data_IF_696617793379
#
_entry.id   IF_696617793379
#
_cell.length_a   1.000
_cell.length_b   1.000
_cell.length_c   1.000
_cell.angle_alpha   90.00
_cell.angle_beta   90.00
_cell.angle_gamma   90.00
#
_symmetry.space_group_name_H-M   'P 1'
#
loop_
_entity.id
_entity.type
_entity.pdbx_description
1 polymer ?
#
# COMPACT_ATOMS: atom_id res chain seq x y z
N UNK A 1 -9.21 12.56 -5.15
CA UNK A 1 -8.47 13.01 -4.68
C UNK A 1 -7.63 11.60 -4.29
N UNK A 2 -6.06 11.96 -4.58
CA UNK A 2 -5.68 11.28 -4.26
C UNK A 2 -5.47 11.38 -2.79
N UNK A 3 -5.51 9.90 -2.06
CA UNK A 3 -5.37 9.39 -1.13
C UNK A 3 -4.32 9.60 -0.55
N UNK A 4 -3.31 9.85 0.20
CA UNK A 4 -1.81 10.23 0.85
C UNK A 4 -1.84 9.31 1.87
N UNK A 5 -1.06 8.76 2.07
CA UNK A 5 -0.59 7.61 3.50
C UNK A 5 -0.82 8.86 4.43
N UNK A 6 -1.69 8.77 5.38
CA UNK A 6 -1.79 9.61 6.47
C UNK A 6 -1.31 8.59 7.63
N UNK A 7 -0.98 9.19 8.83
CA UNK A 7 -0.42 8.97 10.23
C UNK A 7 -1.82 7.90 10.57
N UNK A 8 -2.91 8.54 10.46
CA UNK A 8 -4.16 8.06 10.98
C UNK A 8 -4.63 6.17 10.02
N UNK A 9 -4.33 6.48 8.84
CA UNK A 9 -4.41 5.07 7.76
C UNK A 9 -3.24 4.34 8.39
N UNK A 10 -2.53 4.67 8.56
CA UNK A 10 -1.01 3.93 9.26
C UNK A 10 -1.39 3.29 10.76
N UNK A 11 -1.67 4.30 11.88
CA UNK A 11 -1.89 4.02 13.34
C UNK A 11 -3.39 3.25 12.93
N UNK A 12 -4.66 3.08 12.47
CA UNK A 12 -5.35 1.95 12.26
C UNK A 12 -4.88 0.38 11.68
N UNK A 13 -4.20 0.54 10.60
CA UNK A 13 -3.33 -0.36 10.23
C UNK A 13 -2.71 -1.24 11.20
N UNK A 14 -2.21 -0.45 11.83
CA UNK A 14 -1.31 -0.63 12.90
C UNK A 14 -1.77 -1.61 14.29
N UNK A 15 -2.64 -0.83 14.42
CA UNK A 15 -4.03 -1.38 15.77
C UNK A 15 -4.05 -2.45 15.10
N UNK A 16 -5.12 -2.78 14.52
CA UNK A 16 -5.33 -3.90 13.39
C UNK A 16 -4.74 -4.83 13.36
N UNK A 17 -3.37 -5.00 12.93
CA UNK A 17 -2.53 -6.00 12.61
C UNK A 17 -2.20 -6.57 14.32
N UNK A 18 -1.76 -5.48 15.03
CA UNK A 18 -1.36 -5.41 16.54
C UNK A 18 -2.26 -6.90 17.52
N UNK A 19 -3.98 -6.41 17.10
CA UNK A 19 -4.95 -6.96 17.93
C UNK A 19 -4.84 -8.45 17.34
N UNK A 20 -4.28 -9.05 16.79
CA UNK A 20 -4.10 -10.33 15.96
C UNK A 20 -2.58 -11.24 15.87
N UNK A 21 -1.81 -10.26 16.59
CA UNK A 21 -0.09 -10.14 16.36
C UNK A 21 0.49 -9.17 17.44
N UNK A 22 1.55 -9.97 18.23
CA UNK A 22 2.41 -9.38 18.92
C UNK A 22 3.50 -8.31 18.43
N UNK A 23 3.47 -8.05 17.05
CA UNK A 23 4.47 -7.89 15.96
C UNK A 23 4.67 -7.40 15.28
N UNK A 24 4.32 -6.05 14.37
CA UNK A 24 4.36 -5.66 12.86
C UNK A 24 5.29 -6.02 12.11
N UNK A 25 5.13 -6.52 11.03
CA UNK A 25 5.99 -7.08 9.71
C UNK A 25 5.26 -6.32 8.51
N UNK A 26 6.47 -6.77 7.98
CA UNK A 26 6.26 -5.98 6.34
C UNK A 26 5.36 -6.70 5.69
N UNK A 27 5.48 -7.69 5.62
CA UNK A 27 4.27 -8.97 5.26
C UNK A 27 2.68 -8.51 5.57
N UNK A 28 2.84 -8.36 6.83
CA UNK A 28 1.35 -7.73 7.17
C UNK A 28 0.88 -6.31 7.13
N UNK A 29 2.06 -5.58 6.75
CA UNK A 29 1.97 -4.35 6.42
C UNK A 29 1.62 -4.21 5.22
N UNK A 30 2.10 -5.24 3.74
CA UNK A 30 1.50 -4.90 2.46
C UNK A 30 -0.08 -5.85 2.47
N UNK A 31 0.06 -7.06 3.17
CA UNK A 31 -1.36 -7.51 3.55
C UNK A 31 -2.51 -6.63 3.43
N UNK A 32 -2.46 -5.48 3.98
CA UNK A 32 -3.45 -4.37 4.70
C UNK A 32 -3.52 -2.96 3.73
N UNK A 33 -1.88 -2.56 3.32
CA UNK A 33 -1.77 -1.74 2.76
C UNK A 33 -1.73 -2.18 1.08
N UNK A 34 -2.78 -3.05 0.58
CA UNK A 34 -2.87 -3.40 -0.72
C UNK A 34 -2.97 -2.37 -1.57
N UNK A 35 -3.91 -1.53 -1.43
CA UNK A 35 -3.96 0.16 -1.90
C UNK A 35 -2.96 0.70 -2.29
N UNK A 36 -1.54 0.58 -1.61
CA UNK A 36 -0.63 1.27 -1.77
C UNK A 36 0.77 0.53 -2.52
N UNK A 37 1.35 1.60 -3.08
CA UNK A 37 2.64 0.83 -3.56
C UNK A 37 3.69 0.75 -2.22
N UNK A 38 4.12 -0.66 -1.94
CA UNK A 38 5.09 -0.93 -0.67
C UNK A 38 5.51 -2.07 -1.57
N UNK A 39 7.32 -1.90 -1.90
CA UNK A 39 8.05 -3.06 -2.10
C UNK A 39 8.00 -3.56 -0.28
N UNK A 40 8.98 -4.91 -0.82
CA UNK A 40 9.21 -5.59 0.80
C UNK A 40 10.26 -4.70 1.58
N UNK A 41 11.30 -4.30 0.90
CA UNK A 41 12.44 -3.48 1.47
C UNK A 41 11.84 -2.45 2.88
N UNK A 42 11.11 -1.69 1.43
CA UNK A 42 10.32 -0.52 2.68
C UNK A 42 9.09 -1.34 3.46
N UNK A 43 8.54 -2.39 3.21
CA UNK A 43 7.45 -2.49 3.97
C UNK A 43 8.34 -2.92 5.71
N UNK A 44 9.52 -4.07 5.30
CA UNK A 44 10.32 -4.49 5.94
C UNK A 44 11.52 -2.88 7.06
N UNK A 45 11.41 -2.58 6.68
CA UNK A 45 11.69 -0.67 7.13
C UNK A 45 11.04 -0.27 7.85
N UNK A 46 10.01 -0.12 7.16
CA UNK A 46 8.47 0.30 8.41
C UNK A 46 8.15 -0.80 8.99
N UNK A 47 8.16 -1.59 9.30
CA UNK A 47 7.51 -2.42 10.44
C UNK A 47 8.83 -2.55 11.69
N UNK A 48 9.96 -2.45 10.66
CA UNK A 48 11.44 -2.07 11.80
C UNK A 48 11.64 -1.04 12.82
N UNK A 49 11.23 0.17 12.33
CA UNK A 49 11.39 1.40 12.70
C UNK A 49 9.98 1.18 13.69
N UNK A 50 8.45 0.56 13.08
CA UNK A 50 7.45 1.01 14.41
C UNK A 50 7.84 -0.09 15.53
N UNK A 51 8.42 -0.99 15.16
CA UNK A 51 8.73 -1.68 16.47
C UNK A 51 9.70 -1.19 17.03
N UNK A 52 10.79 -0.27 16.80
CA UNK A 52 12.12 0.21 17.21
C UNK A 52 11.42 1.07 17.87
N UNK A 53 10.45 2.22 18.03
CA UNK A 53 9.57 3.17 18.44
C UNK A 53 8.55 2.41 19.69
N UNK A 54 8.87 1.32 19.88
CA UNK A 54 8.25 0.86 21.25
C UNK A 54 6.41 1.42 20.74
N UNK A 55 5.79 0.81 20.09
CA UNK A 55 4.58 0.40 19.27
C UNK A 55 4.11 -0.87 19.70
N UNK A 56 3.24 -1.23 20.91
CA UNK A 56 2.52 -2.62 20.93
C UNK A 56 1.61 -2.44 21.11
N UNK A 57 0.66 -3.32 21.45
CA UNK A 57 -1.10 -4.25 21.51
C UNK A 57 -1.71 -3.65 22.55
N UNK A 58 -0.87 -3.00 23.62
CA UNK A 58 -1.52 -2.51 24.41
C UNK A 58 -1.61 -0.93 24.29
N UNK A 59 -1.56 -0.44 23.73
CA UNK A 59 -1.74 1.11 22.83
C UNK A 59 -2.98 1.16 22.19
N UNK A 60 -3.82 2.26 22.44
CA UNK A 60 -4.86 2.61 21.74
C UNK A 60 -4.21 3.07 20.85
N UNK A 61 -5.08 3.12 19.13
CA UNK A 61 -5.01 3.67 18.03
C UNK A 61 -4.59 5.38 17.76
N UNK A 62 -4.79 6.13 18.73
CA UNK A 62 -4.55 7.54 18.93
C UNK A 62 -3.36 7.69 19.51
N UNK A 63 -3.05 6.34 20.53
CA UNK A 63 -1.46 6.97 21.04
C UNK A 63 -0.15 6.29 19.93
N UNK A 64 -0.79 5.43 19.31
CA UNK A 64 -0.36 4.64 18.40
C UNK A 64 0.22 6.12 16.71
N UNK A 65 -0.93 6.28 16.73
CA UNK A 65 -0.94 7.42 15.96
C UNK A 65 -0.15 8.97 16.23
N UNK A 66 -0.15 9.45 17.71
CA UNK A 66 0.96 9.95 18.19
C UNK A 66 2.45 9.83 17.73
N UNK A 67 2.61 8.53 18.07
CA UNK A 67 3.99 7.96 18.14
C UNK A 67 4.48 8.05 16.87
N UNK A 68 3.44 7.70 15.53
CA UNK A 68 4.29 7.81 13.81
C UNK A 68 4.62 9.59 13.91
N UNK A 69 3.19 10.31 14.62
CA UNK A 69 3.73 12.01 14.30
C UNK A 69 4.66 12.40 14.37
N UNK A 70 5.32 11.85 15.78
CA UNK A 70 6.66 12.02 16.64
C UNK A 70 7.75 11.06 16.24
N UNK A 71 7.50 10.66 15.14
CA UNK A 71 8.98 9.81 14.73
C UNK A 71 8.92 10.58 13.27
N UNK A 72 10.35 11.39 12.95
CA UNK A 72 10.85 11.83 11.87
C UNK A 72 10.90 10.91 10.79
N UNK A 73 11.42 9.69 11.10
CA UNK A 73 11.68 8.57 10.07
C UNK A 73 10.39 7.93 9.93
N UNK A 74 9.69 7.73 10.16
CA UNK A 74 7.97 7.26 9.14
C UNK A 74 7.34 8.14 8.47
N UNK A 75 7.84 9.56 9.54
CA UNK A 75 6.78 10.43 8.41
C UNK A 75 7.46 10.39 7.55
N UNK A 76 9.17 10.11 7.27
CA UNK A 76 9.82 10.62 6.09
C UNK A 76 9.10 9.12 5.07
N UNK A 77 9.34 7.71 6.00
CA UNK A 77 9.05 6.61 5.21
C UNK A 77 7.28 6.85 4.09
N UNK A 78 6.91 7.78 5.20
CA UNK A 78 5.19 7.49 4.81
C UNK A 78 4.88 8.21 3.04
N UNK A 79 6.08 9.02 3.65
CA UNK A 79 5.85 10.68 2.04
C UNK A 79 6.56 9.46 1.20
N UNK A 80 7.31 8.75 1.05
CA UNK A 80 8.10 7.33 -0.38
C UNK A 80 6.62 6.55 -0.83
N UNK A 81 5.86 6.46 0.05
CA UNK A 81 4.78 5.74 -0.38
C UNK A 81 3.54 6.22 -1.29
N UNK A 82 4.01 5.57 -2.31
CA UNK A 82 2.92 6.33 -3.54
C UNK A 82 1.79 5.30 -3.46
N UNK A 83 0.50 5.96 -3.67
CA UNK A 83 -0.45 5.42 -3.91
C UNK A 83 -0.70 4.33 -5.09
N UNK A 84 -1.34 3.46 -5.06
CA UNK A 84 -1.17 2.60 -5.97
C UNK A 84 -1.81 2.74 -7.39
N UNK A 85 -0.88 3.48 -8.61
CA UNK A 85 -1.71 3.79 -9.19
C UNK A 85 -2.23 2.32 -10.43
N UNK A 86 -2.66 1.43 -9.54
CA UNK A 86 -4.01 0.39 -10.50
C UNK A 86 -4.91 1.31 -11.06
N UNK A 87 -5.00 1.74 -12.10
CA UNK A 87 -5.81 1.91 -13.21
C UNK A 87 -6.48 0.55 -12.92
N UNK A 88 -6.96 0.53 -12.07
CA UNK A 88 -8.49 -0.55 -12.74
C UNK A 88 -9.39 -0.36 -13.71
N UNK A 89 -8.58 -0.73 -14.59
CA UNK A 89 -9.52 -0.95 -16.18
C UNK A 89 -10.25 -1.95 -16.19
N UNK A 90 -11.14 -1.67 -15.85
CA UNK A 90 -12.61 -3.02 -15.66
C UNK A 90 -13.03 -2.59 -17.25
N UNK A 91 -11.75 -3.37 -18.26
CA UNK A 91 -12.71 -3.67 -19.71
C UNK A 91 -13.65 -4.87 -19.67
N UNK A 92 -14.86 -3.64 -19.17
CA UNK A 92 -16.06 -4.39 -19.49
C UNK A 92 -16.14 -4.84 -21.68
N UNK A 93 -15.73 -5.88 -22.10
CA UNK A 93 -15.71 -6.56 -23.54
C UNK A 93 -17.24 -6.78 -23.46
N UNK A 94 -17.82 -6.08 -24.10
CA UNK A 94 -18.94 -6.29 -24.69
C UNK A 94 -19.00 -5.64 -26.19
N UNK A 95 -18.68 -6.64 -27.07
CA UNK A 95 -18.55 -6.52 -27.98
C UNK A 95 -17.77 -8.08 -28.79
N UNK A 96 -18.69 -8.71 -29.24
CA UNK A 96 -18.77 -10.11 -30.34
C UNK A 96 -17.92 -8.86 -31.74
N UNK A 97 -16.99 -9.62 -32.06
CA UNK A 97 -16.11 -9.08 -33.36
C UNK A 97 -14.71 -9.33 -33.81
N UNK A 98 -14.72 -9.98 -34.84
CA UNK A 98 -13.91 -10.75 -35.15
C UNK A 98 -11.91 -9.64 -34.91
N UNK A 99 -11.12 -10.93 -34.20
CA UNK A 99 -9.94 -10.05 -34.39
C UNK A 99 -9.44 -10.63 -35.34
N UNK A 100 -9.09 -9.78 -36.82
CA UNK A 100 -8.27 -10.01 -37.96
C UNK A 100 -6.94 -9.65 -37.21
N UNK A 101 -5.89 -9.97 -37.12
CA UNK A 101 -4.36 -9.73 -36.80
C UNK A 101 -3.82 -9.82 -38.42
N UNK A 102 -3.43 -8.76 -38.88
CA UNK A 102 -2.17 -8.60 -39.61
C UNK A 102 -2.43 -7.60 -40.87
N UNK A 103 -1.32 -6.93 -41.24
CA UNK A 103 -1.02 -5.63 -41.93
C UNK A 103 -1.84 -6.32 -43.53
N UNK A 104 -2.56 -5.77 -43.91
CA UNK A 104 -2.85 -5.58 -45.68
C UNK A 104 -2.09 -4.88 -46.18
N UNK A 105 -1.36 -6.25 -46.76
CA UNK A 105 -0.11 -5.45 -48.15
C UNK A 105 -1.00 -5.80 -49.14
N UNK A 106 -1.70 -4.87 -49.60
CA UNK A 106 -2.78 -4.61 -50.85
C UNK A 106 -1.18 -4.84 -52.29
N UNK A 107 -1.09 -5.74 -53.30
CA UNK A 107 -0.10 -5.51 -54.43
C UNK A 107 -1.23 -6.55 -55.20
N UNK A 108 -1.75 -5.45 -55.95
CA UNK A 108 -2.33 -5.48 -57.55
C UNK A 108 -2.05 -6.09 -58.09
N UNK A 109 -2.51 -7.28 -59.02
CA UNK A 109 -1.70 -7.66 -60.55
C UNK A 109 -3.10 -8.55 -60.69
#
# INVERSE_FOLDING_TARGET
>A
MLDLMSAAVLSGVIYDVLKYQAKVTGQALKSRLKEWVLDDDSADEIANEINGIGINQDMSEAAIKRKIQNSDRLTQLMKEIQPSNQTNINQIHNGTGDNVGRDKVVKDD
#
